data_IF_191107740896
#
_entry.id   IF_191107740896
#
_cell.length_a   1.000
_cell.length_b   1.000
_cell.length_c   1.000
_cell.angle_alpha   90.00
_cell.angle_beta   90.00
_cell.angle_gamma   90.00
#
_symmetry.space_group_name_H-M   'P 1'
#
loop_
_entity.id
_entity.type
_entity.pdbx_description
1 polymer ?
#
# COMPACT_ATOMS: atom_id res chain seq x y z
N UNK A 1 22.09 -2.18 9.71
CA UNK A 1 20.89 -1.42 10.42
C UNK A 1 19.30 -2.53 9.22
N UNK A 2 18.75 -2.68 10.46
CA UNK A 2 17.24 -3.45 9.48
C UNK A 2 17.08 -1.78 8.57
N UNK A 3 16.63 -2.54 6.95
CA UNK A 3 15.62 -1.32 6.76
C UNK A 3 13.92 -1.08 6.97
N UNK A 4 13.14 -0.22 6.75
CA UNK A 4 11.87 0.14 6.87
C UNK A 4 11.14 -1.24 6.89
N UNK A 5 11.15 -1.49 5.33
CA UNK A 5 10.58 -2.96 4.62
C UNK A 5 10.85 -3.79 5.63
N UNK A 6 12.26 -4.27 5.86
CA UNK A 6 12.16 -5.46 6.81
C UNK A 6 11.97 -5.34 7.81
N UNK A 7 11.37 -4.33 8.45
CA UNK A 7 10.79 -4.05 9.98
C UNK A 7 9.37 -4.31 9.52
N UNK A 8 8.76 -3.83 8.93
CA UNK A 8 7.69 -4.43 8.29
C UNK A 8 7.15 -5.77 8.46
N UNK A 9 8.08 -5.80 7.10
CA UNK A 9 7.86 -7.25 7.10
C UNK A 9 8.31 -8.07 8.38
N UNK A 10 9.09 -8.56 9.05
CA UNK A 10 8.99 -8.87 10.44
C UNK A 10 7.45 -8.64 11.44
N UNK A 11 7.36 -7.39 11.38
CA UNK A 11 6.13 -7.04 12.06
C UNK A 11 5.22 -7.55 11.29
N UNK A 12 4.43 -7.57 10.32
CA UNK A 12 3.37 -8.49 9.59
C UNK A 12 3.26 -9.78 9.78
N UNK A 13 4.91 -10.63 9.71
CA UNK A 13 4.79 -11.96 10.28
C UNK A 13 4.38 -12.10 11.43
N UNK A 14 5.02 -11.45 12.79
CA UNK A 14 4.92 -11.64 14.07
C UNK A 14 3.17 -11.57 14.56
N UNK A 15 2.34 -10.60 13.03
CA UNK A 15 1.09 -10.85 13.67
C UNK A 15 0.28 -12.03 13.05
N UNK A 16 0.88 -12.95 12.47
CA UNK A 16 0.36 -13.83 11.63
C UNK A 16 0.25 -13.58 9.70
N UNK A 17 0.69 -13.12 9.90
CA UNK A 17 0.49 -12.68 8.14
C UNK A 17 1.74 -14.00 7.34
N UNK A 18 1.21 -13.93 5.91
CA UNK A 18 2.59 -14.55 5.21
C UNK A 18 2.77 -13.39 4.11
N UNK A 19 3.90 -12.32 4.36
CA UNK A 19 4.18 -11.42 4.17
C UNK A 19 5.16 -11.51 2.89
N UNK A 20 5.52 -10.71 1.65
CA UNK A 20 6.45 -10.79 0.72
C UNK A 20 6.52 -9.56 0.34
N UNK A 21 7.78 -9.55 0.20
CA UNK A 21 8.54 -8.07 -0.05
C UNK A 21 8.32 -8.01 -2.18
N UNK A 22 7.82 -6.80 -2.53
CA UNK A 22 7.55 -6.43 -4.02
C UNK A 22 8.25 -5.67 -4.58
N UNK A 23 8.70 -5.05 -3.70
CA UNK A 23 9.50 -3.63 -4.33
C UNK A 23 11.15 -4.37 -4.57
N UNK A 24 11.44 -4.02 -5.79
CA UNK A 24 13.02 -4.74 -6.82
C UNK A 24 13.78 -3.28 -6.77
N UNK A 25 14.92 -3.99 -7.07
CA UNK A 25 16.37 -2.91 -7.15
C UNK A 25 16.28 -3.18 -9.24
N UNK A 26 16.16 -2.21 -9.74
CA UNK A 26 16.79 -2.30 -11.44
C UNK A 26 17.99 -2.23 -11.65
N UNK A 27 18.95 -2.48 -11.47
CA UNK A 27 20.45 -2.32 -11.81
C UNK A 27 20.35 -1.36 -13.13
N UNK A 28 19.74 -1.57 -14.23
CA UNK A 28 19.84 -1.05 -15.77
C UNK A 28 19.46 0.42 -15.45
N UNK A 29 18.29 0.72 -14.79
CA UNK A 29 17.97 2.11 -14.97
C UNK A 29 18.22 2.87 -13.53
N UNK A 30 18.81 2.14 -12.38
CA UNK A 30 19.71 2.47 -11.36
C UNK A 30 18.36 2.83 -10.18
N UNK A 31 17.07 2.24 -10.39
CA UNK A 31 15.85 3.03 -9.90
C UNK A 31 15.22 1.74 -8.87
N UNK A 32 14.53 1.58 -7.61
CA UNK A 32 13.80 0.93 -6.67
C UNK A 32 12.76 1.43 -7.42
N UNK A 33 12.30 -0.04 -8.20
CA UNK A 33 10.27 0.09 -8.37
C UNK A 33 9.86 -0.77 -7.32
N UNK A 34 8.40 -0.15 -6.91
CA UNK A 34 7.69 -0.39 -5.70
C UNK A 34 6.53 -1.37 -7.09
N UNK A 35 5.52 -2.07 -6.27
CA UNK A 35 4.35 -2.37 -6.80
C UNK A 35 3.55 -1.43 -6.84
N UNK A 36 2.71 -1.00 -8.11
CA UNK A 36 2.03 -0.09 -8.78
C UNK A 36 2.30 1.78 -7.88
N UNK A 37 3.51 2.20 -7.54
CA UNK A 37 4.16 3.30 -7.25
C UNK A 37 3.80 3.34 -5.90
N UNK A 38 3.33 2.49 -5.23
CA UNK A 38 2.69 2.22 -3.46
C UNK A 38 3.23 1.45 -2.59
N UNK A 39 3.38 0.09 -3.23
CA UNK A 39 3.52 -0.73 -2.51
C UNK A 39 4.75 -1.34 -2.64
N UNK A 40 5.42 -1.88 -1.53
CA UNK A 40 7.08 -1.88 -0.73
C UNK A 40 6.75 -3.68 -0.35
N UNK A 41 5.49 -4.35 0.42
CA UNK A 41 5.49 -5.73 0.67
C UNK A 41 3.65 -5.94 0.64
N UNK A 42 3.35 -6.99 -0.06
CA UNK A 42 1.65 -7.51 0.03
C UNK A 42 2.35 -8.71 1.01
N UNK A 43 1.01 -8.81 2.39
CA UNK A 43 0.56 -9.58 3.18
C UNK A 43 -0.82 -10.13 2.73
N UNK A 44 -1.19 -11.49 3.42
CA UNK A 44 -2.36 -11.90 3.18
C UNK A 44 -2.77 -12.35 4.64
N UNK A 45 -3.84 -12.60 5.46
CA UNK A 45 -4.41 -13.28 6.24
C UNK A 45 -5.40 -14.10 6.54
N UNK A 46 -5.23 -15.53 6.87
CA UNK A 46 -6.23 -16.57 6.71
C UNK A 46 -7.61 -16.36 7.22
N UNK A 47 -7.82 -15.56 8.18
CA UNK A 47 -9.12 -14.70 8.48
C UNK A 47 -9.39 -13.51 7.83
N UNK A 48 -8.55 -12.95 7.07
CA UNK A 48 -8.87 -11.62 6.25
C UNK A 48 -8.99 -11.68 4.83
N UNK A 49 -10.34 -11.38 4.59
CA UNK A 49 -10.24 -11.18 3.49
C UNK A 49 -9.44 -10.20 2.49
N UNK A 50 -9.16 -10.16 1.00
CA UNK A 50 -7.80 -9.51 0.32
C UNK A 50 -7.03 -9.47 0.65
N UNK A 51 -5.76 -8.48 0.37
CA UNK A 51 -4.82 -8.53 0.50
C UNK A 51 -4.24 -7.13 0.80
N UNK A 52 -3.06 -6.87 1.58
CA UNK A 52 -2.77 -5.56 2.97
C UNK A 52 -1.83 -4.89 1.35
N UNK A 53 -1.67 -3.69 0.97
CA UNK A 53 -0.63 -3.29 0.44
C UNK A 53 0.25 -2.84 1.39
N UNK A 54 1.32 -3.07 1.76
CA UNK A 54 1.95 -1.62 2.95
C UNK A 54 3.36 -1.08 1.95
N UNK A 55 3.00 0.66 2.41
CA UNK A 55 4.48 1.20 2.11
C UNK A 55 5.12 0.92 3.36
N UNK A 56 6.30 1.07 3.35
CA UNK A 56 7.35 1.50 4.38
C UNK A 56 8.07 2.56 4.77
N UNK A 57 8.54 3.35 5.12
CA UNK A 57 8.95 4.76 4.99
C UNK A 57 9.45 4.78 6.65
N UNK A 58 10.36 6.33 6.95
CA UNK A 58 10.80 6.82 8.28
C UNK A 58 9.30 7.70 8.85
N UNK A 59 9.56 7.82 9.75
CA UNK A 59 8.20 8.35 10.38
C UNK A 59 8.16 9.32 9.99
N UNK A 60 9.16 10.25 9.72
CA UNK A 60 9.04 11.48 9.09
C UNK A 60 8.44 12.02 7.63
N UNK A 61 8.45 10.41 7.00
CA UNK A 61 8.51 10.69 5.52
C UNK A 61 6.78 10.04 5.55
N UNK A 62 6.66 9.57 6.43
CA UNK A 62 4.89 8.75 6.22
C UNK A 62 3.52 9.79 6.06
N UNK A 63 3.61 11.29 6.43
CA UNK A 63 3.12 11.88 5.86
C UNK A 63 2.70 12.32 4.10
N UNK A 64 4.16 12.40 3.42
CA UNK A 64 4.44 12.58 2.12
C UNK A 64 3.90 11.52 1.57
N UNK A 65 4.50 10.15 2.09
CA UNK A 65 4.08 8.90 1.55
C UNK A 65 2.70 8.67 1.24
N UNK A 66 2.17 9.13 2.18
CA UNK A 66 0.53 8.81 2.44
C UNK A 66 -0.15 9.84 1.64
N UNK A 67 0.28 11.03 1.33
CA UNK A 67 -0.46 11.92 0.34
C UNK A 67 -0.07 11.61 -1.29
N UNK A 68 1.04 11.22 -1.45
CA UNK A 68 1.07 10.69 -3.06
C UNK A 68 1.06 9.32 -3.29
N UNK A 69 0.59 8.46 -2.54
CA UNK A 69 -0.51 7.28 -2.95
C UNK A 69 -1.55 7.39 -3.31
N UNK A 70 -2.40 8.71 -1.93
CA UNK A 70 -3.87 9.25 -2.29
C UNK A 70 -4.02 9.74 -3.85
N UNK A 71 -2.53 10.94 -4.01
CA UNK A 71 -2.51 11.36 -5.14
C UNK A 71 -2.42 10.76 -6.83
N UNK A 72 -2.37 9.05 -6.73
CA UNK A 72 -2.21 8.04 -7.74
C UNK A 72 -3.63 7.75 -8.18
N UNK A 73 -4.79 8.23 -7.21
CA UNK A 73 -6.07 8.54 -7.96
C UNK A 73 -6.67 6.94 -8.38
N UNK A 74 -6.74 6.76 -9.74
CA UNK A 74 -7.60 5.51 -10.50
C UNK A 74 -7.03 4.38 -9.64
N UNK A 75 -5.04 4.07 -9.71
CA UNK A 75 -4.82 3.01 -9.47
C UNK A 75 -5.07 2.62 -7.40
N UNK A 76 -4.94 3.70 -7.23
CA UNK A 76 -4.99 3.30 -5.49
C UNK A 76 -6.35 3.09 -5.36
N UNK A 77 -7.14 3.78 -5.87
CA UNK A 77 -8.97 3.70 -5.37
C UNK A 77 -9.04 2.13 -6.36
N UNK A 78 -8.38 1.59 -7.21
CA UNK A 78 -8.67 0.48 -7.66
C UNK A 78 -8.45 -0.65 -6.68
N UNK A 79 -7.09 -0.69 -6.21
CA UNK A 79 -6.74 -1.33 -5.44
C UNK A 79 -7.64 -1.77 -4.54
N UNK A 80 -7.99 -0.49 -3.83
CA UNK A 80 -9.40 -0.83 -2.25
C UNK A 80 -10.66 -1.07 -2.81
N UNK A 81 -10.77 -1.13 -4.53
CA UNK A 81 -12.29 -1.50 -4.94
C UNK A 81 -12.31 -3.16 -5.05
N UNK A 82 -10.98 -3.56 -4.99
CA UNK A 82 -10.76 -5.02 -5.48
C UNK A 82 -11.30 -5.34 -4.36
N UNK A 83 -11.62 -5.03 -3.18
CA UNK A 83 -11.67 -5.50 -1.72
C UNK A 83 -10.31 -5.74 -1.02
N UNK A 84 -9.18 -5.34 -1.16
CA UNK A 84 -8.07 -5.25 -0.67
C UNK A 84 -8.06 -3.61 0.40
N UNK A 85 -7.18 -3.47 0.90
CA UNK A 85 -6.27 -2.74 2.07
C UNK A 85 -5.07 -2.17 1.77
N UNK A 86 -5.09 -1.10 2.59
CA UNK A 86 -3.42 -0.34 2.06
C UNK A 86 -3.04 -0.16 3.71
N UNK A 87 -1.65 -0.11 4.28
CA UNK A 87 -1.12 0.33 5.27
C UNK A 87 -0.15 0.84 5.23
N UNK A 88 0.32 2.28 5.58
CA UNK A 88 1.40 2.96 5.91
C UNK A 88 2.38 3.08 6.95
N UNK A 89 3.54 2.17 7.42
CA UNK A 89 4.39 2.22 8.14
C UNK A 89 5.16 3.06 8.61
N UNK A 90 5.39 3.77 9.32
CA UNK A 90 6.58 5.21 9.40
C UNK A 90 6.82 4.75 10.69
N UNK A 91 8.67 4.33 10.76
CA UNK A 91 9.43 3.50 11.33
C UNK A 91 10.26 4.89 12.23
N UNK A 92 9.96 4.80 13.70
CA UNK A 92 10.83 5.95 14.45
C UNK A 92 11.43 5.29 15.50
N UNK A 93 12.80 5.86 16.00
CA UNK A 93 13.61 5.63 17.15
C UNK A 93 13.25 5.80 18.44
N UNK A 94 12.60 5.42 19.25
CA UNK A 94 12.54 6.18 20.45
C UNK A 94 12.92 5.81 21.83
N UNK A 95 13.17 6.01 22.62
CA UNK A 95 13.46 5.61 23.85
C UNK A 95 12.55 4.15 24.40
N UNK A 96 12.60 3.25 24.54
CA UNK A 96 11.91 2.57 25.59
C UNK A 96 10.71 2.64 26.50
N UNK A 97 11.13 3.38 27.86
CA UNK A 97 10.04 4.41 28.34
C UNK A 97 11.14 5.84 28.79
N UNK A 98 10.59 6.93 29.30
CA UNK A 98 10.87 7.95 29.51
C UNK A 98 12.38 8.07 30.10
N UNK A 99 13.14 8.85 29.53
CA UNK A 99 14.58 8.56 30.42
C UNK A 99 15.34 7.56 29.94
N UNK A 100 15.21 6.57 29.09
CA UNK A 100 16.01 5.73 28.57
C UNK A 100 16.91 5.48 27.75
N UNK A 101 18.13 4.89 27.95
CA UNK A 101 18.87 5.62 26.93
C UNK A 101 18.77 4.38 26.03
N UNK A 102 17.69 2.87 26.14
CA UNK A 102 18.03 2.02 25.19
C UNK A 102 16.86 2.72 24.31
N UNK A 103 16.63 2.02 23.27
CA UNK A 103 16.47 2.95 22.11
C UNK A 103 15.38 1.98 21.28
N UNK A 104 14.74 1.76 20.99
CA UNK A 104 13.32 1.15 20.55
C UNK A 104 12.57 1.04 19.52
N UNK A 105 12.92 0.51 17.86
CA UNK A 105 11.72 0.78 17.05
C UNK A 105 10.32 0.56 17.28
N UNK A 106 9.44 1.90 17.05
CA UNK A 106 8.00 1.99 16.91
C UNK A 106 7.52 2.43 15.82
N UNK A 107 6.56 1.63 15.45
CA UNK A 107 5.98 1.96 13.75
C UNK A 107 4.59 2.48 14.30
N UNK A 108 4.53 3.69 13.31
CA UNK A 108 3.36 4.46 12.98
C UNK A 108 2.71 3.81 12.07
N UNK A 109 1.57 3.18 12.26
CA UNK A 109 0.39 2.76 11.24
C UNK A 109 -0.42 3.70 10.54
N UNK A 110 -0.52 4.17 9.22
CA UNK A 110 -2.42 4.46 9.00
C UNK A 110 -2.50 3.49 7.91
N UNK A 111 -4.03 3.31 8.74
CA UNK A 111 -4.64 1.86 7.83
C UNK A 111 -5.76 2.50 6.67
N UNK A 112 -6.04 2.18 5.45
CA UNK A 112 -7.19 2.82 4.50
C UNK A 112 -7.89 1.53 4.43
N UNK A 113 -8.66 1.44 4.52
CA UNK A 113 -10.19 0.48 3.59
C UNK A 113 -11.07 1.41 3.00
N UNK A 114 -11.72 0.51 2.56
CA UNK A 114 -12.72 1.01 1.65
C UNK A 114 -13.71 2.61 2.16
N UNK A 115 -14.05 2.08 3.09
CA UNK A 115 -14.53 3.18 4.15
C UNK A 115 -13.94 4.50 3.84
N UNK A 116 -12.49 4.19 4.96
CA UNK A 116 -11.62 5.13 4.76
C UNK A 116 -10.88 6.28 3.54
N UNK A 117 -11.01 5.34 2.41
CA UNK A 117 -11.19 5.94 1.13
C UNK A 117 -12.18 6.75 0.93
N UNK A 118 -13.66 6.63 0.85
CA UNK A 118 -14.46 7.04 0.81
C UNK A 118 -14.60 8.12 1.77
N UNK A 119 -14.83 8.33 2.76
CA UNK A 119 -14.45 9.32 3.48
C UNK A 119 -13.51 10.73 3.12
N UNK A 120 -12.08 9.88 2.29
CA UNK A 120 -10.96 11.24 2.16
C UNK A 120 -11.65 12.18 0.84
N UNK A 121 -12.24 10.79 -0.38
CA UNK A 121 -12.35 11.30 -1.69
C UNK A 121 -13.81 12.14 -1.52
N UNK A 122 -15.23 11.67 -0.77
CA UNK A 122 -15.91 12.59 0.08
C UNK A 122 -16.06 13.97 0.14
N UNK A 123 -14.52 13.98 1.48
CA UNK A 123 -14.16 15.42 2.03
C UNK A 123 -13.48 16.58 0.57
N UNK A 124 -12.79 15.61 -0.42
CA UNK A 124 -11.83 16.56 -1.23
C UNK A 124 -13.30 17.15 -2.13
N UNK A 125 -14.35 16.14 -2.35
CA UNK A 125 -15.22 16.64 -3.14
C UNK A 125 -15.85 18.03 -2.77
N UNK A 126 -15.94 18.02 -1.21
CA UNK A 126 -16.42 19.14 -0.62
C UNK A 126 -15.84 20.60 -0.66
N UNK A 127 -14.64 20.35 -1.02
CA UNK A 127 -13.43 21.20 -0.57
C UNK A 127 -12.76 21.76 -2.04
N UNK A 128 -13.70 21.61 -3.65
CA UNK A 128 -13.25 22.06 -4.82
C UNK A 128 -11.99 20.95 -5.02
N UNK A 129 -12.04 20.96 -6.65
CA UNK A 129 -10.71 20.72 -7.39
C UNK A 129 -9.34 21.16 -6.87
N UNK A 130 -8.55 20.06 -6.60
CA UNK A 130 -7.02 20.14 -6.33
C UNK A 130 -6.74 19.91 -7.62
N UNK A 131 -5.88 20.39 -8.10
CA UNK A 131 -5.13 20.08 -9.61
C UNK A 131 -4.74 19.00 -9.73
N UNK A 132 -4.90 18.02 -10.81
CA UNK A 132 -4.71 16.82 -11.09
C UNK A 132 -2.80 17.02 -11.45
N UNK A 133 -1.89 15.69 -11.05
CA UNK A 133 -0.88 15.77 -11.55
C UNK A 133 -1.00 14.52 -12.63
N UNK A 134 -0.32 15.21 -13.55
CA UNK A 134 -0.20 14.32 -14.96
C UNK A 134 0.66 13.42 -15.15
N UNK A 135 0.58 12.31 -13.95
CA UNK A 135 1.32 10.84 -14.26
C UNK A 135 -0.13 9.61 -14.65
N UNK A 136 -0.83 9.63 -15.50
CA UNK A 136 -1.21 8.55 -15.82
C UNK A 136 -1.37 7.78 -17.07
N UNK A 137 -0.13 6.81 -16.97
CA UNK A 137 -0.36 5.79 -18.23
C UNK A 137 -0.95 4.95 -18.54
N UNK A 138 -1.54 4.28 -17.15
CA UNK A 138 -2.32 2.90 -17.10
C UNK A 138 -3.62 2.27 -17.19
N UNK A 139 -4.24 3.89 -17.41
CA UNK A 139 -5.58 3.12 -17.94
C UNK A 139 -6.34 3.49 -19.29
N UNK A 140 -6.23 2.77 -20.20
CA UNK A 140 -7.10 1.70 -21.33
C UNK A 140 -7.06 0.82 -20.98
N UNK A 141 -8.27 0.18 -20.39
CA UNK A 141 -9.01 -1.21 -19.98
C UNK A 141 -8.60 -0.89 -21.73
N UNK A 142 -8.76 -2.34 -22.11
CA UNK A 142 -9.59 -2.93 -22.85
C UNK A 142 -10.54 -3.15 -22.90
N UNK A 143 -11.98 -2.36 -23.86
CA UNK A 143 -13.63 -2.84 -23.83
C UNK A 143 -13.41 -4.34 -23.73
N UNK A 144 -13.70 -5.07 -22.88
CA UNK A 144 -13.99 -6.17 -22.73
C UNK A 144 -15.64 -6.13 -23.68
N UNK A 145 -15.73 -7.36 -24.80
CA UNK A 145 -17.32 -7.14 -25.30
C UNK A 145 -17.79 -8.08 -24.19
N UNK A 146 -19.36 -7.22 -24.17
CA UNK A 146 -20.19 -8.24 -23.95
C UNK A 146 -20.35 -9.33 -24.66
N UNK A 147 -19.88 -10.34 -24.39
CA UNK A 147 -20.28 -11.97 -24.46
C UNK A 147 -20.06 -13.09 -23.36
N UNK A 148 -20.83 -13.71 -23.00
CA UNK A 148 -21.11 -14.84 -22.75
C UNK A 148 -20.53 -16.14 -23.02
N UNK A 149 -19.78 -16.37 -22.80
CA UNK A 149 -19.05 -17.68 -23.16
C UNK A 149 -18.90 -18.10 -21.78
N UNK A 150 -19.77 -19.43 -21.14
CA UNK A 150 -19.48 -20.28 -19.37
C UNK A 150 -18.53 -21.14 -20.07
N UNK A 151 -17.38 -21.38 -19.72
CA UNK A 151 -16.07 -22.19 -20.19
C UNK A 151 -16.45 -23.23 -19.44
N UNK A 152 -16.95 -24.30 -19.57
CA UNK A 152 -16.92 -25.60 -19.26
C UNK A 152 -15.72 -26.32 -19.47
N UNK A 153 -15.46 -26.66 -18.19
CA UNK A 153 -14.28 -27.18 -17.50
C UNK A 153 -14.66 -28.88 -18.07
N UNK A 154 -13.98 -29.46 -18.98
CA UNK A 154 -13.70 -30.52 -19.48
C UNK A 154 -12.88 -31.22 -18.22
N UNK A 155 -13.03 -32.01 -17.15
CA UNK A 155 -12.00 -32.82 -16.27
C UNK A 155 -11.68 -33.76 -17.20
N UNK A 156 -10.73 -34.51 -17.27
CA UNK A 156 -10.18 -35.91 -17.78
C UNK A 156 -9.34 -36.19 -16.62
#
# INVERSE_FOLDING_TARGET
MSSPTQRSLKLMRSEGYVAAVVERYIAAIRKRQDLYGFIDLVAMHPSRKGLVGIQSTTGANLSSRYKKALALGSMFDMWITCGNTVEFHGWTKKPQKPGSKRMIWKCRRLYIDENSLRQIRCAEMATGPATPSQHEPYLQAPTVPNGTEEAEILVE
#
